data_IF_350361069896
#
_entry.id   IF_350361069896
#
_cell.length_a   1.000
_cell.length_b   1.000
_cell.length_c   1.000
_cell.angle_alpha   90.00
_cell.angle_beta   90.00
_cell.angle_gamma   90.00
#
_symmetry.space_group_name_H-M   'P 1'
#
loop_
_entity.id
_entity.type
_entity.pdbx_description
1 polymer ?
#
# COMPACT_ATOMS: atom_id res chain seq x y z
N UNK A 1 4.20 -5.47 17.53
CA UNK A 1 3.08 -5.88 16.41
C UNK A 1 2.20 -6.78 17.57
N UNK A 2 2.30 -8.00 17.60
CA UNK A 2 1.55 -8.94 18.31
C UNK A 2 0.34 -8.27 18.86
N UNK A 3 0.93 -7.62 20.48
CA UNK A 3 -0.05 -6.84 21.12
C UNK A 3 -0.54 -5.57 20.21
N UNK A 4 -0.33 -5.30 19.49
CA UNK A 4 -1.32 -4.64 18.87
C UNK A 4 -2.42 -5.15 17.66
N UNK A 5 -1.95 -6.51 17.01
CA UNK A 5 -2.76 -6.83 16.58
C UNK A 5 -3.86 -7.67 17.31
N UNK A 6 -3.48 -8.34 18.42
CA UNK A 6 -4.48 -9.06 19.52
C UNK A 6 -5.51 -7.91 19.88
N UNK A 7 -4.79 -6.66 20.51
CA UNK A 7 -5.76 -5.65 21.12
C UNK A 7 -6.95 -5.46 19.90
N UNK A 8 -6.38 -5.00 18.82
CA UNK A 8 -7.33 -4.80 17.39
C UNK A 8 -8.06 -6.09 17.28
N UNK A 9 -7.77 -7.19 17.59
CA UNK A 9 -8.68 -8.10 16.72
C UNK A 9 -9.64 -8.04 17.82
N UNK A 10 -9.17 -8.15 19.81
CA UNK A 10 -10.91 -8.25 20.49
C UNK A 10 -11.55 -6.74 20.07
N UNK A 11 -11.20 -5.65 19.44
CA UNK A 11 -11.80 -4.66 19.15
C UNK A 11 -12.84 -4.89 17.96
N UNK A 12 -12.25 -5.35 17.53
CA UNK A 12 -12.84 -5.37 15.79
C UNK A 12 -13.79 -6.49 15.50
N UNK A 13 -13.85 -7.64 16.45
CA UNK A 13 -14.84 -8.47 16.14
C UNK A 13 -14.51 -9.15 15.19
N UNK A 14 -15.63 -9.31 14.66
CA UNK A 14 -15.58 -10.30 12.93
C UNK A 14 -15.13 -9.25 11.90
N UNK A 15 -15.14 -8.39 12.49
CA UNK A 15 -14.63 -7.10 11.22
C UNK A 15 -13.52 -6.99 10.65
N UNK A 16 -13.02 -7.39 9.05
CA UNK A 16 -11.53 -7.45 8.37
C UNK A 16 -11.13 -6.47 9.07
N UNK A 17 -9.52 -6.79 8.96
CA UNK A 17 -8.91 -5.46 9.18
C UNK A 17 -7.50 -6.50 8.19
N UNK A 18 -6.39 -5.18 7.99
CA UNK A 18 -5.14 -5.76 7.37
C UNK A 18 -3.99 -4.42 7.57
N UNK A 19 -2.80 -4.66 7.67
CA UNK A 19 -1.87 -4.15 8.10
C UNK A 19 -1.83 -3.48 6.59
N UNK A 20 -1.26 -2.07 6.49
CA UNK A 20 -1.07 -1.32 5.10
C UNK A 20 0.16 0.02 5.36
N UNK A 21 0.49 0.69 3.93
CA UNK A 21 1.76 1.29 4.41
C UNK A 21 2.99 1.66 4.66
N UNK A 22 3.95 2.09 5.01
CA UNK A 22 5.27 1.85 5.10
C UNK A 22 5.63 0.88 6.21
N UNK A 23 4.92 0.61 7.27
CA UNK A 23 4.79 -0.62 8.21
C UNK A 23 5.03 -2.18 7.73
N UNK A 24 3.79 -1.93 7.11
CA UNK A 24 3.61 -3.44 5.88
C UNK A 24 5.14 -3.19 5.07
N UNK A 25 5.32 -2.36 4.13
CA UNK A 25 6.51 -2.31 3.52
C UNK A 25 7.88 -2.59 4.07
N UNK A 26 7.99 -2.23 5.37
CA UNK A 26 8.97 -2.62 6.21
C UNK A 26 9.13 -4.24 6.73
N UNK A 27 7.94 -5.01 6.83
CA UNK A 27 7.80 -6.08 7.33
C UNK A 27 8.01 -6.86 6.23
N UNK A 28 7.41 -6.60 4.79
CA UNK A 28 7.70 -7.32 3.76
C UNK A 28 9.26 -7.14 3.00
N UNK A 29 9.72 -6.14 3.23
CA UNK A 29 11.37 -6.04 2.49
C UNK A 29 12.38 -6.58 3.43
N UNK A 30 12.93 -5.81 5.15
CA UNK A 30 13.62 -5.43 5.35
C UNK A 30 13.48 -7.35 6.16
N UNK A 31 12.39 -7.59 6.85
CA UNK A 31 11.84 -8.77 7.73
C UNK A 31 11.73 -9.74 7.29
N UNK A 32 11.39 -9.81 6.11
CA UNK A 32 11.04 -11.22 5.64
C UNK A 32 12.03 -11.03 4.06
N UNK A 33 12.79 -10.55 3.59
CA UNK A 33 13.76 -10.90 2.92
C UNK A 33 15.16 -9.90 2.77
N UNK A 34 15.54 -9.58 4.25
CA UNK A 34 16.44 -8.50 4.76
C UNK A 34 16.94 -7.30 3.97
N UNK A 35 15.88 -6.89 2.83
CA UNK A 35 16.02 -5.74 2.32
C UNK A 35 15.93 -4.66 3.00
N UNK A 36 16.81 -3.64 3.10
CA UNK A 36 16.77 -2.37 3.72
C UNK A 36 15.90 -1.31 2.83
N UNK A 37 14.60 -0.76 3.89
CA UNK A 37 13.96 0.26 3.17
C UNK A 37 14.12 1.46 3.26
N UNK A 38 15.67 1.93 3.89
CA UNK A 38 16.10 2.86 3.97
C UNK A 38 15.08 4.23 4.67
N UNK A 39 13.91 3.89 5.24
CA UNK A 39 13.16 4.70 5.87
C UNK A 39 12.79 4.25 7.12
N UNK A 40 12.92 4.47 8.60
CA UNK A 40 11.91 3.82 9.83
C UNK A 40 10.81 4.47 9.81
N UNK A 41 9.70 4.15 9.91
CA UNK A 41 8.58 4.28 9.94
C UNK A 41 8.14 4.48 11.43
N UNK A 42 6.90 5.20 11.85
CA UNK A 42 7.01 5.08 13.89
C UNK A 42 5.38 4.91 13.49
N UNK A 43 4.54 5.20 12.98
CA UNK A 43 3.19 4.51 12.23
C UNK A 43 2.70 3.65 11.94
N UNK A 44 1.92 3.36 12.33
CA UNK A 44 0.83 1.70 11.44
C UNK A 44 -0.25 2.10 11.09
N UNK A 45 -0.14 1.89 9.77
CA UNK A 45 -1.51 2.17 9.48
C UNK A 45 -2.37 0.80 9.02
N UNK A 46 -3.66 0.39 9.70
CA UNK A 46 -4.64 -0.30 9.99
C UNK A 46 -5.92 0.24 9.06
N UNK A 47 -6.04 -0.65 8.20
CA UNK A 47 -7.17 -0.66 7.09
C UNK A 47 -8.21 -1.85 7.77
N UNK A 48 -9.62 -0.80 8.14
CA UNK A 48 -10.56 -1.83 8.26
C UNK A 48 -11.95 -1.95 7.55
N UNK A 49 -12.26 -2.86 7.29
CA UNK A 49 -13.47 -3.55 6.15
C UNK A 49 -14.97 -2.74 7.66
N UNK A 50 -15.48 -2.23 7.22
CA UNK A 50 -16.54 -1.58 7.84
C UNK A 50 -17.65 -1.50 7.10
N UNK A 51 -19.13 -1.64 7.59
CA UNK A 51 -20.51 -1.80 7.36
C UNK A 51 -20.98 0.19 7.42
N UNK A 52 -20.44 0.85 7.94
CA UNK A 52 -21.12 2.20 8.49
C UNK A 52 -20.07 2.73 9.85
N UNK A 53 -19.68 4.08 9.99
CA UNK A 53 -19.48 4.89 10.84
C UNK A 53 -19.81 5.02 12.23
N UNK A 54 -20.86 3.98 12.78
CA UNK A 54 -21.61 3.94 14.00
C UNK A 54 -20.52 2.13 14.21
N UNK A 55 -19.92 1.66 13.65
CA UNK A 55 -19.43 0.67 13.43
C UNK A 55 -17.81 0.81 13.96
N UNK A 56 -17.58 2.13 13.35
CA UNK A 56 -15.71 2.41 13.31
C UNK A 56 -16.07 3.29 14.98
N UNK A 57 -16.83 4.05 15.53
CA UNK A 57 -17.31 4.77 16.50
C UNK A 57 -17.07 3.39 17.00
N UNK A 58 -17.97 2.58 17.14
CA UNK A 58 -17.97 1.50 18.30
C UNK A 58 -16.36 0.42 18.50
N UNK A 59 -16.02 0.40 17.87
CA UNK A 59 -14.34 0.09 17.41
C UNK A 59 -13.20 0.73 17.87
N UNK A 60 -13.13 2.27 17.92
CA UNK A 60 -12.19 2.70 18.36
C UNK A 60 -12.74 3.26 19.71
N UNK A 61 -13.66 3.21 20.29
CA UNK A 61 -14.21 3.44 21.74
C UNK A 61 -14.14 2.01 22.83
N UNK A 62 -14.10 0.96 22.08
CA UNK A 62 -13.63 -0.37 23.00
C UNK A 62 -12.18 -0.18 22.95
N UNK A 63 -11.35 0.21 21.75
CA UNK A 63 -9.97 0.38 21.89
C UNK A 63 -9.18 1.34 23.01
N UNK A 64 -10.25 2.77 22.79
CA UNK A 64 -9.46 3.65 24.22
C UNK A 64 -9.96 2.98 25.56
N UNK A 65 -11.24 2.02 25.33
CA UNK A 65 -11.42 1.55 26.98
C UNK A 65 -11.03 0.47 27.08
N UNK A 66 -10.22 -0.24 26.60
CA UNK A 66 -9.12 -0.67 27.09
C UNK A 66 -7.83 -0.64 27.50
N UNK A 67 -7.57 0.85 27.56
CA UNK A 67 -6.72 1.38 28.65
C UNK A 67 -5.43 1.39 27.85
N UNK A 68 -5.46 0.43 26.83
CA UNK A 68 -3.83 0.67 25.82
C UNK A 68 -3.85 1.17 24.69
N UNK A 69 -4.79 2.67 24.25
CA UNK A 69 -5.12 2.90 23.15
C UNK A 69 -5.72 4.77 24.38
N UNK A 70 -4.38 5.31 23.49
CA UNK A 70 -5.64 6.96 23.88
C UNK A 70 -5.54 7.80 22.29
N UNK A 71 -6.30 8.49 22.33
CA UNK A 71 -6.37 9.67 21.25
C UNK A 71 -5.13 10.17 21.14
N UNK A 72 -4.86 10.51 19.42
CA UNK A 72 -3.82 11.55 18.92
C UNK A 72 -4.82 12.88 18.69
N UNK A 73 -4.47 13.61 19.21
CA UNK A 73 -5.28 14.61 18.77
C UNK A 73 -6.38 14.61 18.95
N UNK A 74 -7.46 15.77 18.10
CA UNK A 74 -8.51 15.98 17.31
C UNK A 74 -9.42 14.67 16.22
N UNK A 75 -8.00 14.21 15.74
CA UNK A 75 -8.21 13.20 14.23
C UNK A 75 -8.99 11.77 15.03
N UNK A 76 -10.03 11.94 14.13
CA UNK A 76 -10.97 10.84 14.86
C UNK A 76 -9.88 9.07 14.22
N UNK A 77 -9.34 9.34 13.50
CA UNK A 77 -8.38 7.86 12.74
C UNK A 77 -7.21 8.06 13.50
N UNK A 78 -6.87 8.91 14.26
CA UNK A 78 -5.18 8.48 14.71
C UNK A 78 -5.55 7.94 16.04
N UNK A 79 -4.49 7.66 17.17
CA UNK A 79 -4.38 6.76 18.02
C UNK A 79 -2.98 6.30 18.14
N UNK A 80 -2.93 6.57 19.31
CA UNK A 80 -1.47 6.17 20.08
C UNK A 80 -1.50 4.47 21.31
N UNK A 81 -0.82 3.78 20.56
CA UNK A 81 -0.88 2.38 21.14
C UNK A 81 0.62 2.51 22.47
N UNK A 82 0.14 2.38 23.52
CA UNK A 82 0.91 2.57 24.82
C UNK A 82 1.87 3.47 24.60
N UNK A 83 0.91 4.37 24.61
CA UNK A 83 1.70 5.78 24.54
C UNK A 83 3.13 6.16 23.58
N UNK A 84 2.97 5.17 22.65
CA UNK A 84 4.45 5.81 21.82
C UNK A 84 4.15 5.40 20.37
N UNK A 85 3.41 4.23 19.88
CA UNK A 85 3.24 3.97 18.39
C UNK A 85 2.30 4.67 18.36
N UNK A 86 2.24 5.90 16.98
CA UNK A 86 1.18 6.37 16.13
C UNK A 86 0.11 4.96 15.53
N UNK A 87 -1.34 5.00 15.45
CA UNK A 87 -1.55 3.56 14.84
C UNK A 87 -2.84 4.60 13.84
N UNK A 88 -3.11 4.31 12.67
CA UNK A 88 -4.03 5.39 11.64
C UNK A 88 -5.16 4.25 11.23
N UNK A 89 -5.93 4.36 11.47
CA UNK A 89 -7.51 3.83 11.40
C UNK A 89 -7.81 4.12 10.20
N UNK A 90 -7.69 3.38 9.23
CA UNK A 90 -8.40 3.46 7.53
C UNK A 90 -9.88 3.15 7.38
N UNK A 91 -10.92 3.29 7.19
CA UNK A 91 -11.65 2.53 7.21
C UNK A 91 -12.47 2.72 5.63
N UNK A 92 -12.61 1.05 5.24
CA UNK A 92 -13.57 1.10 3.63
C UNK A 92 -14.48 -0.21 4.16
N UNK A 93 -15.22 -0.05 2.57
CA UNK A 93 -16.33 -1.46 2.67
C UNK A 93 -17.42 -0.55 2.36
N UNK A 94 -18.25 -0.99 3.21
CA UNK A 94 -19.54 -0.32 2.63
C UNK A 94 -19.86 0.82 3.33
N UNK A 95 -18.85 1.46 3.84
CA UNK A 95 -18.86 2.61 4.74
C UNK A 95 -18.38 3.90 3.50
N UNK A 96 -18.02 2.70 2.30
CA UNK A 96 -17.49 3.92 0.90
C UNK A 96 -18.62 5.11 0.82
N UNK A 97 -18.74 5.84 -0.37
CA UNK A 97 -19.41 7.01 -0.72
C UNK A 97 -19.51 5.87 -2.31
N UNK A 98 -20.56 5.99 -2.86
CA UNK A 98 -20.26 5.24 -4.34
C UNK A 98 -19.52 5.83 -5.26
N UNK A 99 -18.61 7.35 -4.71
CA UNK A 99 -17.15 7.40 -5.76
C UNK A 99 -16.16 6.81 -5.23
N UNK A 100 -16.29 5.96 -4.35
CA UNK A 100 -15.25 5.30 -3.44
C UNK A 100 -14.06 6.05 -2.43
N UNK A 101 -14.72 7.00 -2.49
CA UNK A 101 -14.49 7.96 -0.79
C UNK A 101 -15.03 7.78 0.01
N UNK A 102 -14.48 8.08 1.51
CA UNK A 102 -14.92 8.51 2.88
C UNK A 102 -14.88 9.75 3.26
N UNK A 103 -15.58 10.02 3.67
CA UNK A 103 -15.81 11.49 4.80
C UNK A 103 -16.04 11.81 5.69
N UNK A 104 -15.08 12.07 6.51
CA UNK A 104 -15.02 12.31 8.18
C UNK A 104 -16.11 12.61 8.90
N UNK A 105 -16.77 11.85 10.19
CA UNK A 105 -17.73 12.80 10.36
C UNK A 105 -17.30 13.38 11.36
N UNK A 106 -17.92 14.80 11.98
CA UNK A 106 -19.45 14.82 12.12
C UNK A 106 -19.78 15.78 10.73
N UNK A 107 -19.42 16.72 10.02
CA UNK A 107 -19.62 17.35 9.14
C UNK A 107 -19.02 17.15 7.71
N UNK A 108 -17.80 15.70 7.61
CA UNK A 108 -17.61 15.17 6.46
C UNK A 108 -16.88 15.91 5.61
N UNK A 109 -16.40 17.31 6.26
CA UNK A 109 -14.84 18.31 5.48
C UNK A 109 -14.17 17.77 5.18
N UNK A 110 -13.07 16.70 5.69
CA UNK A 110 -12.04 15.76 5.27
C UNK A 110 -12.70 14.72 4.50
N UNK A 111 -12.24 14.36 3.47
CA UNK A 111 -12.77 13.63 2.45
C UNK A 111 -11.24 12.86 1.84
N UNK A 112 -11.39 11.58 1.59
CA UNK A 112 -10.21 10.93 1.05
C UNK A 112 -10.69 9.47 0.36
N UNK A 113 -9.95 9.42 -0.80
CA UNK A 113 -10.37 7.88 -1.42
C UNK A 113 -9.35 7.15 -0.80
N UNK A 114 -10.44 5.73 -0.69
CA UNK A 114 -10.18 4.01 -0.40
C UNK A 114 -10.21 3.41 -1.14
N UNK A 115 -10.20 4.34 -2.57
CA UNK A 115 -10.13 3.42 -4.02
C UNK A 115 -8.98 2.30 -3.69
N UNK A 116 -9.24 0.91 -4.13
CA UNK A 116 -8.16 0.34 -4.35
C UNK A 116 -8.06 -0.81 -3.14
N UNK A 117 -8.31 -0.07 -2.21
CA UNK A 117 -8.49 -1.25 -0.71
C UNK A 117 -9.42 -2.21 -0.56
N UNK A 118 -10.74 -2.40 -1.54
CA UNK A 118 -11.36 -3.70 -1.27
C UNK A 118 -10.81 -4.62 -2.73
N UNK A 119 -10.04 -3.82 -3.62
CA UNK A 119 -9.47 -4.82 -4.44
C UNK A 119 -8.08 -5.37 -3.55
N UNK A 120 -7.12 -4.95 -3.04
CA UNK A 120 -5.96 -5.18 -2.54
C UNK A 120 -6.21 -6.48 -1.36
N UNK A 121 -7.62 -6.17 -0.88
CA UNK A 121 -8.35 -6.77 0.86
C UNK A 121 -7.73 -8.40 0.50
N UNK A 122 -8.60 -8.62 -0.53
CA UNK A 122 -8.69 -10.07 -1.18
C UNK A 122 -6.82 -10.63 -1.29
N UNK A 123 -6.25 -9.97 -2.17
CA UNK A 123 -4.58 -10.21 -1.77
C UNK A 123 -3.81 -10.10 -1.15
N UNK A 124 -3.86 -9.89 0.65
CA UNK A 124 -3.69 -9.88 1.67
C UNK A 124 -3.01 -10.87 2.50
N UNK A 125 -1.66 -10.89 2.48
CA UNK A 125 -0.69 -12.14 2.57
C UNK A 125 -1.19 -12.30 4.43
N UNK A 126 -1.28 -13.74 4.66
CA UNK A 126 -1.36 -14.06 6.22
C UNK A 126 -0.15 -14.11 6.93
N UNK A 127 -0.05 -14.03 7.74
CA UNK A 127 1.46 -13.72 8.71
C UNK A 127 1.25 -13.85 10.04
N UNK A 128 2.01 -14.89 10.48
CA UNK A 128 2.15 -15.41 11.95
C UNK A 128 2.95 -14.37 12.83
N UNK A 129 2.48 -13.62 13.42
CA UNK A 129 3.63 -13.10 14.38
C UNK A 129 4.20 -14.12 15.91
N UNK A 130 4.34 -13.33 17.08
CA UNK A 130 5.13 -13.93 18.41
C UNK A 130 3.73 -14.56 18.73
N UNK A 131 3.52 -15.06 19.87
CA UNK A 131 2.65 -15.76 20.42
C UNK A 131 1.21 -16.28 19.63
N UNK A 132 1.31 -16.76 18.49
CA UNK A 132 0.66 -17.25 17.70
C UNK A 132 -0.56 -16.31 17.15
N UNK A 133 -0.35 -15.08 17.27
CA UNK A 133 -1.08 -14.07 16.92
C UNK A 133 -1.23 -14.29 15.07
N UNK A 134 -2.35 -13.61 14.56
CA UNK A 134 -2.33 -13.55 13.31
C UNK A 134 -2.48 -12.13 12.60
N UNK A 135 -1.83 -11.83 11.62
CA UNK A 135 -2.65 -10.68 10.82
C UNK A 135 -2.19 -10.71 9.49
N UNK A 136 -3.37 -10.07 8.50
CA UNK A 136 -3.21 -9.96 7.59
C UNK A 136 -2.15 -8.58 7.07
N UNK A 137 -1.43 -8.58 6.16
CA UNK A 137 -0.81 -7.82 5.17
C UNK A 137 -0.94 -7.41 3.90
N UNK A 138 -0.90 -6.28 3.41
CA UNK A 138 -0.88 -5.96 1.97
C UNK A 138 0.56 -6.76 1.06
N UNK A 139 0.15 -6.82 0.39
CA UNK A 139 1.34 -7.59 -0.38
C UNK A 139 1.85 -6.39 -1.33
N UNK A 140 3.40 -6.59 -2.11
CA UNK A 140 4.13 -5.43 -2.01
C UNK A 140 3.53 -4.68 -3.49
N UNK A 141 2.78 -5.91 -4.38
CA UNK A 141 2.35 -4.88 -5.73
C UNK A 141 1.09 -4.49 -4.67
N UNK A 142 0.15 -4.74 -4.26
CA UNK A 142 -0.88 -4.06 -3.81
C UNK A 142 -0.59 -2.98 -3.07
N UNK A 143 0.66 -2.58 -2.18
CA UNK A 143 0.85 -1.27 -1.91
C UNK A 143 1.47 -0.70 -2.49
N UNK A 144 2.40 -0.84 -3.84
CA UNK A 144 2.68 -0.17 -4.74
C UNK A 144 1.75 0.77 -5.40
N UNK A 145 0.28 -0.05 -5.50
CA UNK A 145 -0.90 0.45 -6.19
C UNK A 145 -1.55 1.48 -5.20
N UNK A 146 -1.73 1.38 -4.23
CA UNK A 146 -2.16 1.92 -3.09
C UNK A 146 -0.98 3.27 -2.78
N UNK A 147 -0.05 2.75 -2.89
CA UNK A 147 1.16 4.18 -2.87
C UNK A 147 0.89 5.04 -4.63
N UNK A 148 0.97 4.55 -5.06
CA UNK A 148 0.49 5.68 -7.03
C UNK A 148 -1.10 5.74 -6.73
N UNK A 149 -1.52 5.76 -6.14
CA UNK A 149 -3.32 6.36 -6.12
C UNK A 149 -2.83 7.51 -4.58
N UNK A 150 -2.00 6.93 -3.38
CA UNK A 150 -2.35 8.22 -2.41
C UNK A 150 -0.96 9.36 -3.21
N UNK A 151 0.16 8.80 -3.76
CA UNK A 151 0.56 9.93 -4.24
C UNK A 151 0.38 11.15 -5.05
N UNK A 152 -1.09 11.03 -6.13
CA UNK A 152 -1.34 11.45 -6.84
C UNK A 152 -2.41 12.61 -5.87
N UNK A 153 -3.06 12.17 -4.81
CA UNK A 153 -3.99 12.61 -3.63
C UNK A 153 -3.05 13.63 -2.72
N UNK A 154 -2.33 13.30 -2.67
CA UNK A 154 -0.83 14.01 -0.93
C UNK A 154 0.29 14.12 -1.61
N UNK A 155 0.73 14.36 -2.86
CA UNK A 155 2.22 14.53 -3.08
C UNK A 155 2.61 15.89 -2.30
N UNK A 156 1.11 16.94 -2.16
CA UNK A 156 2.01 17.96 -1.78
C UNK A 156 2.00 18.19 -0.69
N UNK A 157 0.86 18.00 0.44
CA UNK A 157 0.86 17.51 1.77
C UNK A 157 1.56 17.00 2.39
N UNK A 158 2.37 15.46 1.72
CA UNK A 158 3.27 14.55 2.62
C UNK A 158 4.24 14.30 1.52
N UNK A 159 4.94 15.34 0.92
CA UNK A 159 5.90 15.19 0.14
C UNK A 159 6.59 14.26 -0.06
N UNK A 160 7.35 13.27 -0.61
CA UNK A 160 8.36 12.23 -0.86
C UNK A 160 7.84 10.69 -0.43
N UNK A 161 6.95 10.94 1.22
CA UNK A 161 6.48 9.41 1.30
C UNK A 161 5.83 8.62 0.51
N UNK A 162 5.03 8.72 -0.33
CA UNK A 162 4.73 7.67 -1.18
C UNK A 162 5.52 6.91 -2.33
N UNK A 163 6.40 7.85 -2.45
CA UNK A 163 7.68 8.05 -3.75
C UNK A 163 8.72 7.66 -3.07
N UNK A 164 9.16 7.43 -2.19
CA UNK A 164 10.19 6.73 -1.15
C UNK A 164 9.79 4.95 -1.48
N UNK A 165 8.65 4.81 -0.75
CA UNK A 165 8.19 4.04 -0.62
C UNK A 165 7.86 2.94 -2.20
N UNK A 166 6.98 3.21 -3.26
CA UNK A 166 7.43 3.34 -4.52
C UNK A 166 8.67 2.85 -5.62
N UNK A 167 9.53 3.52 -4.70
CA UNK A 167 10.94 3.39 -5.29
C UNK A 167 11.91 2.21 -4.61
N UNK A 168 11.34 2.29 -3.28
CA UNK A 168 11.82 0.94 -2.88
C UNK A 168 10.96 -0.53 -3.43
N UNK A 169 10.10 -0.31 -3.82
CA UNK A 169 9.43 -1.30 -4.28
C UNK A 169 9.80 -1.92 -5.82
N UNK A 170 9.59 -0.76 -6.25
CA UNK A 170 10.07 -1.13 -7.96
C UNK A 170 11.75 -1.86 -7.97
N UNK A 171 12.50 -1.07 -7.34
CA UNK A 171 14.19 -1.48 -7.56
C UNK A 171 14.15 -2.66 -7.07
N UNK A 172 13.39 -3.43 -5.80
CA UNK A 172 13.69 -4.55 -5.60
C UNK A 172 12.60 -5.69 -5.44
N UNK A 173 11.93 -5.52 -6.47
CA UNK A 173 10.79 -6.49 -6.35
C UNK A 173 11.26 -7.92 -6.49
N UNK A 174 12.19 -8.09 -7.28
CA UNK A 174 12.95 -9.45 -7.68
C UNK A 174 13.29 -10.20 -6.57
N UNK A 175 14.16 -9.13 -5.69
CA UNK A 175 15.03 -9.76 -4.72
C UNK A 175 13.85 -9.59 -3.53
N UNK A 176 12.84 -9.48 -3.50
CA UNK A 176 11.52 -9.86 -2.44
C UNK A 176 11.13 -10.67 -2.28
N UNK A 177 11.35 -12.11 -2.84
CA UNK A 177 11.49 -13.46 -3.24
C UNK A 177 10.19 -13.84 -4.94
N UNK A 178 10.98 -12.75 -5.34
CA UNK A 178 10.23 -13.17 -6.75
C UNK A 178 11.23 -13.43 -8.08
N UNK A 179 12.49 -13.48 -7.47
CA UNK A 179 13.66 -13.87 -8.37
C UNK A 179 13.63 -15.11 -9.21
N UNK A 180 13.21 -15.97 -8.66
CA UNK A 180 12.56 -17.51 -9.65
C UNK A 180 11.53 -17.23 -10.75
N UNK A 181 10.92 -16.08 -10.49
CA UNK A 181 9.62 -15.65 -11.52
C UNK A 181 10.56 -14.90 -12.52
N UNK A 182 11.52 -14.47 -12.52
CA UNK A 182 12.62 -13.94 -13.55
C UNK A 182 12.62 -15.16 -14.86
N UNK A 183 12.61 -16.47 -14.43
CA UNK A 183 12.92 -17.82 -15.31
C UNK A 183 11.17 -18.52 -15.89
N UNK A 184 10.90 -18.19 -15.13
CA UNK A 184 9.42 -18.69 -15.60
C UNK A 184 8.32 -17.71 -16.11
N UNK A 185 7.71 -16.34 -15.72
CA UNK A 185 6.94 -15.31 -15.78
C UNK A 185 7.35 -13.92 -16.90
N UNK A 186 8.90 -13.89 -16.20
CA UNK A 186 9.60 -13.03 -17.32
C UNK A 186 10.48 -13.39 -18.27
N UNK A 187 10.59 -15.19 -18.53
CA UNK A 187 11.65 -15.31 -19.68
C UNK A 187 11.95 -15.08 -20.23
N UNK A 188 11.04 -14.19 -21.54
CA UNK A 188 11.61 -13.46 -22.88
C UNK A 188 11.86 -12.06 -22.50
N UNK A 189 12.36 -11.37 -20.92
CA UNK A 189 12.76 -10.20 -20.79
C UNK A 189 14.37 -10.70 -20.63
N UNK A 190 14.70 -11.72 -20.15
CA UNK A 190 16.10 -12.41 -20.58
C UNK A 190 16.79 -12.28 -21.77
N UNK A 191 15.65 -12.80 -22.62
CA UNK A 191 16.41 -12.38 -24.63
C UNK A 191 16.47 -11.00 -24.92
N UNK A 192 16.52 -9.94 -24.01
CA UNK A 192 16.11 -8.50 -24.91
C UNK A 192 18.15 -8.28 -24.92
N UNK A 193 18.73 -7.46 -25.94
CA UNK A 193 19.67 -7.24 -25.73
C UNK A 193 20.50 -6.15 -24.77
N UNK A 194 20.03 -5.46 -24.26
CA UNK A 194 19.62 -4.52 -22.57
C UNK A 194 18.93 -5.09 -21.83
N UNK A 195 19.05 -6.47 -21.35
CA UNK A 195 18.54 -6.83 -20.07
C UNK A 195 18.88 -6.23 -18.96
N UNK A 196 18.23 -5.74 -17.91
CA UNK A 196 18.50 -5.14 -17.10
C UNK A 196 17.61 -5.23 -16.11
N UNK A 197 18.24 -6.04 -14.75
CA UNK A 197 17.29 -6.95 -13.09
C UNK A 197 16.22 -6.30 -12.77
N UNK A 198 16.64 -4.81 -12.37
CA UNK A 198 15.65 -3.76 -11.47
C UNK A 198 14.27 -4.14 -12.89
N UNK A 199 14.74 -3.34 -13.86
CA UNK A 199 13.36 -3.47 -14.70
C UNK A 199 12.55 -4.67 -15.21
N UNK A 200 13.45 -5.52 -14.97
CA UNK A 200 12.70 -7.20 -15.01
C UNK A 200 11.64 -6.88 -14.02
N UNK A 201 12.24 -6.71 -13.00
CA UNK A 201 11.15 -6.84 -11.42
C UNK A 201 10.38 -5.34 -11.38
N UNK A 202 10.58 -4.48 -12.30
CA UNK A 202 9.38 -2.97 -12.61
C UNK A 202 8.22 -3.91 -13.50
N UNK A 203 9.07 -4.52 -13.90
CA UNK A 203 7.59 -5.09 -15.27
C UNK A 203 6.58 -6.20 -14.42
N UNK A 204 7.61 -7.17 -13.99
CA UNK A 204 6.54 -8.31 -13.14
C UNK A 204 5.55 -7.54 -11.83
N UNK A 205 6.33 -6.52 -11.37
CA UNK A 205 5.33 -5.63 -10.47
C UNK A 205 4.30 -5.07 -11.20
N UNK A 206 4.71 -4.63 -12.13
CA UNK A 206 3.45 -4.21 -12.87
C UNK A 206 2.43 -4.79 -13.42
N UNK A 207 2.97 -6.30 -13.99
CA UNK A 207 2.11 -7.20 -14.08
C UNK A 207 1.40 -7.74 -13.60
N UNK A 208 1.76 -8.23 -11.71
CA UNK A 208 0.84 -8.12 -10.69
C UNK A 208 -0.16 -6.87 -9.88
N UNK A 209 0.69 -5.97 -10.17
CA UNK A 209 -0.30 -4.65 -9.78
C UNK A 209 -1.63 -5.08 -10.85
N UNK A 210 -1.92 -5.00 -11.65
CA UNK A 210 -2.99 -5.15 -12.80
C UNK A 210 -3.40 -6.63 -12.77
N UNK A 211 -2.93 -7.79 -12.66
CA UNK A 211 -4.11 -8.96 -11.78
C UNK A 211 -4.50 -8.73 -10.27
N UNK A 212 -4.48 -7.98 -9.42
CA UNK A 212 -5.30 -7.19 -8.12
C UNK A 212 -6.23 -6.66 -8.92
N UNK A 213 -6.13 -5.99 -9.55
CA UNK A 213 -7.10 -4.85 -10.03
C UNK A 213 -8.49 -5.19 -10.82
N UNK A 214 -9.64 -5.54 -10.48
CA UNK A 214 -10.49 -5.89 -11.73
C UNK A 214 -10.65 -4.94 -13.22
N UNK A 215 -11.14 -5.13 -14.45
CA UNK A 215 -10.66 -4.70 -15.01
C UNK A 215 -10.97 -3.32 -15.45
N UNK A 216 -12.21 -2.81 -14.55
CA UNK A 216 -12.55 -1.73 -14.84
C UNK A 216 -11.78 -0.91 -13.81
N UNK A 217 -11.15 -1.06 -13.01
CA UNK A 217 -10.21 -0.08 -11.89
C UNK A 217 -8.75 0.13 -12.79
N UNK A 218 -8.39 -1.24 -13.34
CA UNK A 218 -7.28 -0.99 -14.31
C UNK A 218 -6.83 0.44 -14.73
N UNK A 219 -7.65 0.80 -15.57
CA UNK A 219 -7.42 2.47 -16.95
C UNK A 219 -7.00 3.53 -15.36
N UNK A 220 -7.58 3.47 -14.26
CA UNK A 220 -6.82 4.60 -13.39
C UNK A 220 -5.48 4.19 -12.99
N UNK A 221 -5.03 3.04 -12.62
CA UNK A 221 -3.59 3.17 -12.32
C UNK A 221 -2.82 2.87 -14.15
N UNK A 222 -3.14 2.64 -14.66
CA UNK A 222 -2.76 2.46 -15.72
C UNK A 222 -2.13 4.10 -16.52
N UNK A 223 -3.04 4.90 -16.49
CA UNK A 223 -2.75 6.47 -16.42
C UNK A 223 -2.05 6.78 -15.57
N UNK A 224 -1.87 6.88 -14.49
CA UNK A 224 -1.15 7.35 -13.53
C UNK A 224 0.55 6.46 -13.98
N UNK A 225 0.94 5.29 -14.44
CA UNK A 225 1.38 5.09 -14.95
C UNK A 225 2.29 5.18 -16.10
N UNK A 226 1.55 5.50 -16.95
CA UNK A 226 1.69 6.37 -18.32
C UNK A 226 1.83 7.66 -18.32
N UNK A 227 1.82 8.56 -17.75
CA UNK A 227 1.72 10.02 -17.52
C UNK A 227 2.74 10.31 -16.30
N UNK A 228 3.21 9.15 -15.63
CA UNK A 228 4.46 9.61 -15.30
C UNK A 228 5.58 8.56 -15.60
N UNK A 229 5.47 7.86 -16.66
CA UNK A 229 6.83 7.17 -17.48
C UNK A 229 6.80 7.84 -18.56
N UNK A 230 6.30 8.99 -18.76
CA UNK A 230 5.96 9.42 -20.22
C UNK A 230 7.30 10.61 -19.90
N UNK A 231 8.57 10.28 -20.76
CA UNK A 231 10.09 11.16 -20.52
C UNK A 231 9.85 12.84 -21.33
N UNK A 232 8.60 12.73 -21.61
CA UNK A 232 8.01 13.90 -21.99
C UNK A 232 6.58 14.87 -21.83
N UNK A 233 6.57 14.40 -20.46
CA UNK A 233 5.49 14.66 -19.46
C UNK A 233 5.96 15.30 -18.61
N UNK A 234 5.29 15.38 -17.37
CA UNK A 234 5.79 16.41 -15.96
C UNK A 234 6.69 16.13 -15.27
N UNK A 235 6.66 14.56 -15.39
CA UNK A 235 7.36 13.25 -14.72
C UNK A 235 7.37 13.67 -13.31
N UNK A 236 6.53 14.11 -12.43
CA UNK A 236 6.73 15.12 -11.44
C UNK A 236 7.27 13.52 -10.10
N UNK A 237 6.44 12.36 -10.53
CA UNK A 237 6.87 11.40 -9.83
C UNK A 237 8.59 10.72 -9.43
N UNK A 238 9.18 11.00 -10.38
CA UNK A 238 10.15 10.88 -10.59
C UNK A 238 11.45 11.88 -9.89
N UNK A 239 10.42 13.45 -10.14
CA UNK A 239 11.05 14.20 -9.04
C UNK A 239 10.57 14.05 -7.84
N UNK A 240 9.67 13.59 -7.34
CA UNK A 240 9.77 12.91 -5.96
C UNK A 240 10.42 11.59 -5.31
N UNK A 241 11.00 10.87 -5.98
CA UNK A 241 11.91 10.15 -5.90
C UNK A 241 13.02 9.94 -5.25
N UNK A 242 13.94 9.21 -4.54
CA UNK A 242 14.89 9.54 -4.01
C UNK A 242 15.99 8.95 -5.00
N UNK A 243 15.95 8.84 -6.66
CA UNK A 243 16.82 8.26 -7.42
C UNK A 243 17.02 8.98 -8.54
N UNK A 244 17.75 8.55 -9.23
CA UNK A 244 18.07 9.30 -10.45
C UNK A 244 16.75 9.03 -11.53
N UNK A 245 16.37 10.39 -12.04
CA UNK A 245 15.23 10.52 -12.95
C UNK A 245 14.98 9.84 -13.92
N UNK A 246 16.03 9.64 -15.01
CA UNK A 246 16.13 8.40 -15.91
C UNK A 246 15.84 6.92 -15.61
N UNK A 247 16.55 6.87 -14.35
CA UNK A 247 16.20 5.51 -13.83
C UNK A 247 14.30 5.46 -13.29
N UNK A 248 14.17 6.33 -12.51
CA UNK A 248 12.70 6.42 -12.14
C UNK A 248 11.49 5.97 -13.64
N UNK A 249 12.05 6.92 -14.86
CA UNK A 249 11.29 7.26 -15.68
C UNK A 249 11.23 5.59 -16.63
N UNK A 250 12.40 5.07 -16.29
CA UNK A 250 13.00 3.59 -17.05
C UNK A 250 11.84 2.27 -16.73
N UNK A 251 11.73 2.58 -15.29
CA UNK A 251 11.19 1.82 -13.93
C UNK A 251 9.54 2.09 -14.37
N UNK A 252 9.45 3.14 -14.37
CA UNK A 252 8.02 3.69 -14.61
C UNK A 252 6.98 2.23 -16.09
N UNK A 253 8.24 2.72 -16.93
CA UNK A 253 8.06 2.40 -18.92
C UNK A 253 7.93 1.26 -17.79
N UNK A 254 8.91 0.47 -17.40
CA UNK A 254 8.76 -1.14 -17.45
C UNK A 254 7.43 -1.71 -16.84
N UNK A 255 7.39 -1.05 -15.48
CA UNK A 255 5.76 -1.75 -14.81
C UNK A 255 4.67 -0.88 -15.65
N UNK A 256 4.74 -0.02 -16.61
CA UNK A 256 3.38 0.47 -17.50
C UNK A 256 2.77 -1.07 -18.86
N UNK A 257 4.54 -1.18 -18.95
CA UNK A 257 4.24 -2.76 -20.13
C UNK A 257 3.70 -3.63 -19.13
N UNK A 258 4.31 -4.10 -18.22
CA UNK A 258 3.82 -5.04 -17.34
C UNK A 258 2.33 -4.93 -17.08
N UNK A 259 2.09 -4.14 -16.76
CA UNK A 259 0.82 -3.44 -16.64
C UNK A 259 -0.43 -3.58 -17.09
N UNK A 260 0.26 -3.48 -19.00
CA UNK A 260 -0.84 -3.80 -19.77
C UNK A 260 -0.75 -4.99 -20.45
N UNK A 261 0.43 -5.82 -20.07
CA UNK A 261 0.04 -7.21 -20.55
C UNK A 261 -0.43 -8.25 -20.34
N UNK A 262 -1.42 -7.81 -19.10
CA UNK A 262 -2.10 -8.83 -18.59
C UNK A 262 -3.44 -9.08 -19.42
N UNK A 263 -3.65 -10.53 -19.36
CA UNK A 263 -4.57 -10.70 -20.36
C UNK A 263 -6.57 -10.94 -19.59
N UNK A 264 -7.28 -10.95 -19.89
CA UNK A 264 -8.17 -11.25 -19.17
C UNK A 264 -8.63 -12.86 -19.35
#
# INVERSE_FOLDING_TARGET
>A
MAALAGAFRAATGDSPFFLVGATARDLLLQYAHGINSGRKTRDVDLALMLPDWATFEAIRSRLLAGGRFSANGTALHKLVFEGFLEVDLIPFGAIERADRSIAWPPDGEFVMTVFGFHEVFETTLPVQLPDGEKIRIVSLPALAVLKLLAWTERRLTEPGKDAYDLAAILRKYLDAGNHERLYTDATRLLDEPDFDYELAGAWLLGHDMAQILPRAARPRVAEILNREGDPHGAVLLAGDMPIDATRVLALLQSAAKGFREVTD
#
